data_IF_985599849634
#
_entry.id   IF_985599849634
#
_cell.length_a   1.000
_cell.length_b   1.000
_cell.length_c   1.000
_cell.angle_alpha   90.00
_cell.angle_beta   90.00
_cell.angle_gamma   90.00
#
_symmetry.space_group_name_H-M   'P 1'
#
loop_
_entity.id
_entity.type
_entity.pdbx_description
1 polymer ?
#
# COMPACT_ATOMS: atom_id res chain seq x y z
N UNK A 1 7.34 28.75 20.00
CA UNK A 1 7.53 27.16 20.56
C UNK A 1 6.63 26.69 19.39
N UNK A 2 7.72 25.46 18.72
CA UNK A 2 7.00 24.75 17.83
C UNK A 2 6.28 23.74 18.60
N UNK A 3 5.50 23.80 18.04
CA UNK A 3 4.55 22.46 18.95
C UNK A 3 4.38 21.43 17.78
N UNK A 4 5.94 20.62 18.37
CA UNK A 4 5.95 19.25 17.11
C UNK A 4 4.08 18.64 17.02
N UNK A 5 3.53 18.54 16.06
CA UNK A 5 2.75 17.57 15.99
C UNK A 5 3.13 16.16 16.23
N UNK A 6 2.91 14.99 16.82
CA UNK A 6 3.05 13.89 17.12
C UNK A 6 1.87 12.92 17.10
N UNK A 7 1.54 11.63 16.45
CA UNK A 7 0.66 11.36 15.77
C UNK A 7 0.43 10.32 17.44
N UNK A 8 -0.50 11.03 17.73
CA UNK A 8 -1.09 10.06 19.57
C UNK A 8 -1.72 9.19 19.32
N UNK A 9 -2.85 8.97 18.11
CA UNK A 9 -3.37 7.71 17.75
C UNK A 9 -2.66 6.16 17.85
N UNK A 10 -3.00 5.26 18.34
CA UNK A 10 -1.93 3.89 18.52
C UNK A 10 -1.55 3.51 17.02
N UNK A 11 -0.53 3.27 16.44
CA UNK A 11 -0.24 3.22 15.00
C UNK A 11 0.03 1.58 14.76
N UNK A 12 -0.60 0.65 14.48
CA UNK A 12 -0.85 -0.52 13.97
C UNK A 12 -0.02 -0.95 12.52
N UNK A 13 0.79 -1.98 12.65
CA UNK A 13 1.58 -2.30 11.23
C UNK A 13 1.51 -3.92 11.38
N UNK A 14 1.40 -4.30 9.88
CA UNK A 14 1.49 -5.70 9.79
C UNK A 14 3.10 -6.04 9.52
N UNK A 15 3.70 -6.38 10.38
CA UNK A 15 4.76 -6.79 10.51
C UNK A 15 5.21 -8.42 9.85
N UNK A 16 6.72 -8.37 9.48
CA UNK A 16 6.91 -9.75 9.70
C UNK A 16 8.41 -9.54 9.68
N UNK A 17 9.28 -10.84 10.61
CA UNK A 17 10.27 -10.71 11.17
C UNK A 17 11.53 -11.70 11.08
N UNK A 18 10.68 -12.33 9.54
CA UNK A 18 11.89 -13.38 9.23
C UNK A 18 11.32 -13.54 7.40
N UNK A 19 12.63 -13.49 6.48
CA UNK A 19 12.26 -14.30 5.15
C UNK A 19 11.79 -15.36 5.40
N UNK A 20 10.07 -15.81 5.26
CA UNK A 20 10.01 -17.30 5.70
C UNK A 20 8.99 -17.65 4.40
N UNK A 21 8.88 -19.22 3.48
CA UNK A 21 7.93 -18.97 2.66
C UNK A 21 5.88 -18.58 3.86
N UNK A 22 5.24 -17.73 3.37
CA UNK A 22 4.15 -17.99 3.87
C UNK A 22 3.29 -19.14 3.87
N UNK A 23 3.70 -20.31 3.97
CA UNK A 23 3.14 -21.33 3.67
C UNK A 23 2.63 -21.50 5.67
N UNK A 24 3.24 -20.91 6.47
CA UNK A 24 3.03 -20.61 7.88
C UNK A 24 2.25 -19.74 8.17
N UNK A 25 0.73 -19.66 8.73
CA UNK A 25 0.27 -18.76 9.41
C UNK A 25 0.67 -17.28 9.81
N UNK A 26 1.99 -17.55 10.00
CA UNK A 26 2.44 -16.62 11.21
C UNK A 26 3.69 -15.95 10.98
N UNK A 27 3.60 -15.80 9.37
CA UNK A 27 4.99 -14.72 8.85
C UNK A 27 4.70 -13.20 9.04
N UNK A 28 3.36 -12.36 9.51
CA UNK A 28 2.93 -11.36 9.33
C UNK A 28 1.82 -11.26 10.73
N UNK A 29 3.04 -9.96 11.81
CA UNK A 29 1.81 -10.16 12.82
C UNK A 29 1.46 -8.35 13.13
N UNK A 30 0.31 -8.37 13.18
CA UNK A 30 -0.67 -7.42 13.70
C UNK A 30 0.56 -6.84 15.01
N UNK A 31 0.54 -5.74 15.25
CA UNK A 31 1.81 -4.71 16.15
C UNK A 31 1.84 -3.66 16.64
N UNK A 32 1.44 -2.76 17.54
CA UNK A 32 1.73 -1.45 18.23
C UNK A 32 3.36 -0.85 17.51
N UNK A 33 3.54 -0.32 16.78
CA UNK A 33 4.69 0.30 16.96
C UNK A 33 4.57 2.01 17.37
N UNK A 34 5.93 2.56 17.42
CA UNK A 34 6.06 3.61 18.25
C UNK A 34 5.66 4.78 18.08
N UNK A 35 5.45 6.02 18.62
CA UNK A 35 4.83 7.49 17.60
C UNK A 35 6.07 7.68 16.58
N UNK A 36 5.52 8.17 16.07
CA UNK A 36 6.37 9.29 14.73
C UNK A 36 6.31 10.86 14.70
N UNK A 37 7.90 11.50 14.82
CA UNK A 37 7.17 12.80 14.56
C UNK A 37 7.02 13.41 13.26
N UNK A 38 5.99 14.23 13.11
CA UNK A 38 5.86 15.15 11.67
C UNK A 38 7.16 16.12 12.12
N UNK A 39 8.05 15.86 11.13
CA UNK A 39 8.73 17.25 10.74
C UNK A 39 8.25 17.71 10.08
N UNK A 40 8.45 19.13 9.87
CA UNK A 40 8.13 20.74 9.12
C UNK A 40 7.92 20.32 7.64
N UNK A 41 8.76 18.86 6.96
CA UNK A 41 8.17 18.78 5.59
C UNK A 41 7.31 17.59 5.41
N UNK A 42 6.90 17.07 6.34
CA UNK A 42 6.56 15.37 6.48
C UNK A 42 4.96 15.82 6.39
N UNK A 43 4.54 14.68 5.91
CA UNK A 43 2.93 14.48 6.01
C UNK A 43 2.64 13.43 6.82
N UNK A 44 1.40 13.50 7.69
CA UNK A 44 0.84 11.84 8.27
C UNK A 44 -0.35 12.07 7.48
N UNK A 45 -0.19 10.28 6.78
CA UNK A 45 -1.22 10.04 6.20
C UNK A 45 -1.78 8.96 6.96
N UNK A 46 -3.31 8.66 7.12
CA UNK A 46 -3.66 7.43 7.95
C UNK A 46 -4.33 6.92 6.61
N UNK A 47 -3.72 5.79 6.32
CA UNK A 47 -4.15 5.08 5.96
C UNK A 47 -5.88 4.25 5.51
N UNK A 48 -6.34 4.22 4.74
CA UNK A 48 -7.90 3.98 4.30
C UNK A 48 -8.00 2.43 3.83
N UNK A 49 -7.07 2.41 2.62
CA UNK A 49 -6.88 0.67 2.19
C UNK A 49 -5.71 0.44 1.51
N UNK A 50 -5.31 -0.44 1.42
CA UNK A 50 -4.17 -1.26 0.84
C UNK A 50 -4.29 -2.65 0.29
N UNK A 51 -3.83 -2.90 -0.98
CA UNK A 51 -3.98 -4.33 -1.02
C UNK A 51 -3.18 -5.45 -0.87
N UNK A 52 -3.29 -6.45 -1.40
CA UNK A 52 -2.08 -7.61 -1.00
C UNK A 52 -1.89 -7.83 -2.71
N UNK A 53 -0.41 -7.67 -3.32
CA UNK A 53 -0.27 -7.85 -4.52
C UNK A 53 0.43 -9.36 -3.82
N UNK A 54 0.61 -10.06 -5.30
CA UNK A 54 1.67 -11.24 -5.31
C UNK A 54 3.14 -10.54 -5.00
N UNK A 55 4.01 -9.80 -5.59
CA UNK A 55 4.88 -8.95 -5.12
C UNK A 55 4.95 -8.95 -3.70
N UNK A 56 3.70 -8.38 -3.37
CA UNK A 56 4.54 -8.24 -1.24
C UNK A 56 4.66 -9.66 -0.45
N UNK A 57 3.65 -10.53 -0.90
CA UNK A 57 3.74 -11.88 -0.52
C UNK A 57 5.16 -12.23 -1.40
N UNK A 58 5.63 -12.05 -2.46
CA UNK A 58 7.35 -12.50 -3.19
C UNK A 58 8.46 -11.49 -2.15
N UNK A 59 8.02 -10.73 -1.54
CA UNK A 59 8.90 -9.41 -1.00
C UNK A 59 8.93 -10.03 0.84
N UNK A 60 7.79 -10.62 1.53
CA UNK A 60 7.62 -11.22 2.45
C UNK A 60 8.46 -12.58 2.49
N UNK A 61 8.25 -13.55 1.15
CA UNK A 61 9.03 -14.76 1.19
C UNK A 61 10.17 -14.44 0.97
N UNK A 62 11.05 -12.87 0.47
CA UNK A 62 12.43 -13.19 0.47
C UNK A 62 13.17 -13.01 -1.33
N UNK A 63 12.03 -13.62 -2.23
CA UNK A 63 12.33 -14.11 -3.34
C UNK A 63 12.02 -12.57 -3.93
N UNK A 64 11.44 -11.41 -3.90
CA UNK A 64 11.10 -10.24 -4.91
C UNK A 64 13.01 -9.26 -4.71
N UNK A 65 13.33 -9.42 -6.11
CA UNK A 65 14.32 -8.74 -5.90
C UNK A 65 15.16 -7.32 -5.21
N UNK A 66 13.65 -6.34 -5.48
CA UNK A 66 13.51 -5.06 -4.31
C UNK A 66 12.79 -5.35 -3.28
N UNK A 67 13.41 -5.26 -1.88
CA UNK A 67 12.04 -5.94 -0.72
C UNK A 67 13.27 -5.02 0.26
N UNK A 68 12.64 -4.89 1.05
CA UNK A 68 13.44 -4.59 2.98
C UNK A 68 13.98 -5.33 3.76
N UNK A 69 14.35 -5.33 4.35
CA UNK A 69 15.76 -6.25 5.46
C UNK A 69 14.55 -6.08 6.34
N UNK A 70 13.93 -7.52 6.99
CA UNK A 70 13.36 -8.02 8.67
C UNK A 70 13.85 -7.11 9.58
N UNK A 71 13.28 -6.95 10.34
CA UNK A 71 11.95 -7.00 10.84
C UNK A 71 11.51 -5.75 9.80
N UNK A 72 10.24 -6.06 8.94
CA UNK A 72 9.39 -5.04 7.90
C UNK A 72 8.24 -4.91 8.09
N UNK A 73 7.56 -3.80 7.62
CA UNK A 73 6.16 -3.32 7.48
C UNK A 73 5.76 -4.29 5.92
N UNK A 74 4.97 -4.89 5.56
CA UNK A 74 4.97 -5.74 4.62
C UNK A 74 3.27 -4.14 3.65
N UNK A 75 2.98 -4.64 2.61
CA UNK A 75 2.53 -3.45 1.55
C UNK A 75 3.45 -2.87 0.72
N UNK A 76 2.73 -2.25 0.06
CA UNK A 76 3.62 -1.48 -1.16
C UNK A 76 2.77 -0.39 -2.10
N UNK A 77 1.65 -0.55 -2.00
CA UNK A 77 0.60 0.63 -2.24
C UNK A 77 -0.26 0.66 -0.91
N UNK A 78 -1.40 1.86 -1.73
CA UNK A 78 -2.62 2.15 -0.88
C UNK A 78 -2.84 3.72 -1.19
N UNK A 79 -3.90 3.62 -0.72
CA UNK A 79 -4.55 5.39 -0.72
C UNK A 79 -5.25 5.49 0.78
N UNK A 80 -4.34 6.51 1.06
CA UNK A 80 -4.53 7.49 2.97
C UNK A 80 -5.57 8.63 2.66
N UNK A 81 -5.89 8.88 3.31
CA UNK A 81 -6.33 10.90 3.70
C UNK A 81 -5.08 11.23 4.66
N UNK A 82 -4.38 12.39 4.60
CA UNK A 82 -3.86 13.40 4.58
C UNK A 82 -4.59 13.64 6.95
N UNK A 83 -4.38 13.46 7.61
CA UNK A 83 -4.09 13.76 8.99
C UNK A 83 -3.59 14.71 9.77
N UNK A 84 -2.40 15.01 9.17
CA UNK A 84 -1.50 16.34 9.56
C UNK A 84 -0.74 16.69 9.01
N UNK A 85 -0.10 17.86 8.36
CA UNK A 85 1.15 18.13 7.80
C UNK A 85 1.97 19.10 8.78
N UNK A 86 3.22 18.70 8.11
CA UNK A 86 4.16 19.49 8.76
C UNK A 86 4.37 21.37 8.22
N UNK A 87 4.69 22.17 9.28
CA UNK A 87 5.02 23.75 9.13
C UNK A 87 4.96 24.06 8.13
N UNK A 88 5.88 23.60 7.07
CA UNK A 88 6.48 24.16 5.66
C UNK A 88 5.71 23.42 4.68
N UNK A 89 4.98 22.44 4.51
CA UNK A 89 4.07 21.94 3.94
C UNK A 89 2.85 22.88 3.19
N UNK A 90 2.79 23.10 1.88
CA UNK A 90 1.71 24.04 1.43
C UNK A 90 0.62 23.67 0.47
N UNK A 91 1.92 22.26 -0.33
CA UNK A 91 0.70 21.55 -1.32
C UNK A 91 -0.48 20.69 -0.70
N UNK A 92 -0.80 20.40 0.58
CA UNK A 92 -1.36 19.12 0.79
C UNK A 92 -2.00 20.00 2.13
N UNK A 93 -3.29 19.25 2.23
CA UNK A 93 -3.82 19.85 3.29
C UNK A 93 -4.77 18.51 4.38
N UNK A 94 -5.13 18.65 5.97
CA UNK A 94 -5.87 17.47 6.33
C UNK A 94 -6.93 17.19 5.54
N UNK A 95 -7.42 16.26 5.20
CA UNK A 95 -9.02 15.01 4.53
C UNK A 95 -8.53 15.37 3.24
N UNK A 96 -7.28 15.89 2.62
CA UNK A 96 -7.34 15.11 1.22
C UNK A 96 -6.56 14.04 0.92
N UNK A 97 -6.92 13.38 -0.12
CA UNK A 97 -6.86 11.69 -0.31
C UNK A 97 -5.33 11.98 -1.36
N UNK A 98 -4.51 10.44 -1.23
CA UNK A 98 -3.38 10.71 -1.62
C UNK A 98 -2.89 9.45 -1.65
N UNK A 99 -1.84 9.27 -2.82
CA UNK A 99 -1.07 8.24 -3.22
C UNK A 99 0.44 8.08 -3.07
N UNK A 100 1.16 7.24 -2.62
CA UNK A 100 2.49 7.26 -3.15
C UNK A 100 3.01 6.75 -4.40
N UNK A 101 4.03 7.63 -3.82
CA UNK A 101 5.22 7.65 -5.53
C UNK A 101 6.25 5.79 -5.01
N UNK A 102 6.34 5.35 -6.15
CA UNK A 102 6.68 3.92 -5.73
C UNK A 102 8.41 4.52 -5.86
N UNK A 103 9.14 3.90 -4.81
CA UNK A 103 8.78 2.60 -4.00
C UNK A 103 8.57 3.03 -3.00
N UNK A 104 7.08 2.71 -2.35
CA UNK A 104 6.73 2.75 -1.39
C UNK A 104 6.49 1.38 -0.37
N UNK A 105 7.55 1.33 0.40
CA UNK A 105 7.51 0.05 1.32
C UNK A 105 6.57 0.23 2.80
N UNK A 106 5.85 -0.28 2.94
CA UNK A 106 5.18 -0.72 4.53
C UNK A 106 3.93 0.20 4.63
N UNK A 107 3.03 -0.12 3.78
CA UNK A 107 1.29 0.51 3.23
C UNK A 107 0.68 -0.02 4.12
N UNK A 108 1.35 -1.24 4.79
CA UNK A 108 0.45 -1.96 5.83
C UNK A 108 0.31 -1.52 7.50
N UNK A 109 0.21 -0.24 7.00
CA UNK A 109 0.49 0.55 8.52
C UNK A 109 -0.79 1.47 8.71
N UNK A 110 -1.50 1.37 9.85
CA UNK A 110 -2.47 3.12 10.21
C UNK A 110 -2.13 4.06 9.56
N UNK A 111 -0.65 4.43 9.90
CA UNK A 111 -0.55 5.97 10.25
C UNK A 111 0.95 5.91 9.50
N UNK A 112 1.17 6.57 8.24
CA UNK A 112 2.47 6.70 7.73
C UNK A 112 2.96 8.45 7.60
N UNK A 113 4.19 8.31 8.26
CA UNK A 113 4.72 9.49 8.18
C UNK A 113 6.18 10.07 6.90
N UNK A 114 6.21 10.63 5.77
CA UNK A 114 6.89 10.70 5.00
C UNK A 114 7.03 12.25 4.67
N UNK A 115 7.53 12.53 4.01
CA UNK A 115 8.17 13.80 2.96
C UNK A 115 7.12 14.50 1.59
N UNK A 116 6.23 15.37 1.89
CA UNK A 116 5.37 15.84 1.34
C UNK A 116 5.71 15.19 -0.36
N UNK A 117 7.02 15.04 -1.02
CA UNK A 117 7.31 14.95 -2.11
C UNK A 117 7.03 13.75 -2.63
N UNK A 118 6.59 12.33 -1.59
CA UNK A 118 6.14 11.11 -1.25
C UNK A 118 5.02 10.90 -2.23
N UNK A 119 3.88 11.92 -1.93
CA UNK A 119 2.81 11.83 -1.61
C UNK A 119 2.10 12.68 -2.96
N UNK A 120 0.84 12.17 -3.41
CA UNK A 120 0.20 12.72 -4.74
C UNK A 120 -0.80 12.89 -4.51
N UNK A 121 -2.25 13.72 -4.20
CA UNK A 121 -3.11 14.16 -4.31
C UNK A 121 -3.96 14.07 -5.25
N UNK A 122 -5.33 13.19 -4.90
CA UNK A 122 -6.00 12.25 -6.13
C UNK A 122 -7.74 12.53 -5.51
N UNK A 123 -8.41 12.73 -6.49
CA UNK A 123 -9.82 13.19 -6.31
C UNK A 123 -10.44 11.70 -5.59
N UNK A 124 -11.46 12.29 -4.88
CA UNK A 124 -12.32 11.63 -4.13
C UNK A 124 -13.44 10.43 -5.08
N UNK A 125 -13.69 11.06 -6.12
CA UNK A 125 -14.99 10.40 -7.03
C UNK A 125 -14.56 9.34 -7.40
N UNK A 126 -13.61 8.32 -7.38
CA UNK A 126 -13.06 7.10 -7.70
C UNK A 126 -13.64 5.85 -5.87
N UNK A 127 -13.89 4.70 -6.46
CA UNK A 127 -14.32 3.78 -5.48
C UNK A 127 -12.62 4.02 -4.49
N UNK A 128 -12.62 3.67 -3.32
CA UNK A 128 -11.70 3.50 -2.80
C UNK A 128 -10.52 2.55 -2.96
N UNK A 129 -11.13 1.43 -2.84
CA UNK A 129 -10.82 -0.19 -3.89
C UNK A 129 -9.43 0.42 -5.32
N UNK A 130 -10.47 1.32 -6.01
CA UNK A 130 -9.68 1.70 -7.41
C UNK A 130 -8.36 2.38 -6.65
N UNK A 131 -8.78 3.70 -6.02
CA UNK A 131 -7.57 4.94 -5.55
C UNK A 131 -6.30 3.56 -4.91
N UNK A 132 -6.45 2.65 -4.01
CA UNK A 132 -5.73 1.86 -3.16
C UNK A 132 -4.63 1.03 -4.24
N UNK A 133 -5.38 0.63 -5.64
CA UNK A 133 -4.66 -0.34 -6.73
C UNK A 133 -3.96 0.34 -7.58
N UNK A 134 -3.72 1.90 -7.82
CA UNK A 134 -3.38 2.35 -9.01
C UNK A 134 -2.23 2.35 -9.31
N UNK A 135 -1.32 2.62 -8.40
CA UNK A 135 0.06 2.58 -8.65
C UNK A 135 0.89 1.90 -8.81
N UNK A 136 0.34 0.20 -8.83
CA UNK A 136 1.59 -1.03 -8.79
C UNK A 136 0.98 -1.67 -10.45
N UNK A 137 -0.37 -2.08 -10.34
CA UNK A 137 -0.51 -3.17 -11.27
C UNK A 137 -1.42 -2.42 -12.75
N UNK A 138 -2.15 -1.06 -12.60
CA UNK A 138 -2.23 -0.41 -13.62
C UNK A 138 -1.39 0.65 -14.47
N UNK A 139 -0.14 1.04 -13.58
CA UNK A 139 0.56 1.79 -13.96
C UNK A 139 1.92 0.78 -14.68
N UNK A 140 2.05 -0.30 -14.20
CA UNK A 140 2.91 -1.42 -14.73
C UNK A 140 2.23 -1.59 -16.24
N UNK A 141 1.04 -1.59 -16.40
CA UNK A 141 0.14 -2.12 -17.36
C UNK A 141 0.46 -1.09 -18.46
N UNK A 142 -0.34 0.41 -18.22
CA UNK A 142 0.67 1.45 -18.97
C UNK A 142 1.70 1.80 -19.26
N UNK A 143 2.48 1.43 -18.29
CA UNK A 143 4.23 1.53 -18.85
C UNK A 143 4.40 0.55 -19.44
N UNK A 144 3.98 -0.67 -19.62
CA UNK A 144 4.38 -1.92 -20.79
C UNK A 144 3.50 -1.96 -22.26
N UNK A 145 2.73 -0.76 -22.24
CA UNK A 145 1.67 -0.26 -23.38
C UNK A 145 2.52 0.66 -24.19
N UNK A 146 3.23 1.99 -23.50
CA UNK A 146 3.23 3.03 -23.79
C UNK A 146 5.39 3.08 -24.36
N UNK A 147 6.04 1.89 -23.05
CA UNK A 147 7.00 1.49 -22.89
C UNK A 147 8.06 0.97 -23.04
N UNK A 148 7.81 -0.14 -23.31
CA UNK A 148 8.09 -1.97 -24.04
C UNK A 148 7.87 -2.05 -25.61
N UNK A 149 7.20 -1.77 -25.64
CA UNK A 149 6.74 -2.07 -27.18
C UNK A 149 5.86 -0.80 -28.29
N UNK A 150 6.39 -0.78 -29.27
CA UNK A 150 5.79 0.40 -30.21
C UNK A 150 4.34 -0.66 -30.03
N UNK A 151 3.22 -0.24 -30.05
CA UNK A 151 1.99 -0.64 -30.99
C UNK A 151 1.61 -0.45 -32.15
N UNK A 152 1.20 -0.94 -33.27
CA UNK A 152 0.70 -0.65 -34.76
C UNK A 152 -0.74 -0.97 -34.49
N UNK A 153 -1.19 -0.09 -35.50
CA UNK A 153 -3.43 -0.95 -35.77
C UNK A 153 -2.56 -1.82 -36.24
N UNK A 154 -3.67 -3.06 -36.06
CA UNK A 154 -3.70 -4.42 -35.82
C UNK A 154 -2.98 -5.32 -35.07
N UNK A 155 -1.99 -4.92 -34.13
CA UNK A 155 -1.43 -5.34 -33.04
C UNK A 155 -2.78 -5.98 -32.26
N UNK A 156 -2.19 -7.18 -31.72
CA UNK A 156 -2.77 -7.67 -30.63
C UNK A 156 -2.41 -7.72 -29.21
N UNK A 157 -3.33 -7.17 -27.98
CA UNK A 157 -1.92 -7.86 -26.91
C UNK A 157 -3.48 -9.04 -26.29
N UNK A 158 -2.61 -9.54 -25.80
CA UNK A 158 -3.35 -10.83 -24.80
C UNK A 158 -2.74 -10.14 -23.08
N UNK A 159 -4.54 -10.65 -22.86
CA UNK A 159 -4.21 -10.27 -20.90
C UNK A 159 -4.84 -11.62 -20.31
N UNK A 160 -3.99 -12.58 -20.13
CA UNK A 160 -4.54 -13.71 -19.31
C UNK A 160 -4.51 -13.70 -18.02
N UNK A 161 -4.71 -12.34 -17.52
CA UNK A 161 -4.72 -12.31 -15.84
C UNK A 161 -6.16 -12.18 -15.49
N UNK A 162 -6.38 -12.52 -13.47
CA UNK A 162 -7.16 -12.95 -13.02
C UNK A 162 -8.51 -11.42 -12.62
N UNK A 163 -9.85 -11.88 -12.32
CA UNK A 163 -10.95 -11.28 -12.03
C UNK A 163 -10.99 -9.44 -11.61
N UNK A 164 -11.47 -8.74 -12.43
CA UNK A 164 -11.51 -7.42 -12.41
C UNK A 164 -12.04 -6.77 -11.05
N UNK A 165 -13.05 -7.36 -10.17
CA UNK A 165 -13.76 -7.21 -8.46
C UNK A 165 -12.63 -7.38 -7.92
N UNK A 166 -13.06 -6.47 -6.67
CA UNK A 166 -12.08 -6.12 -5.23
C UNK A 166 -13.22 -6.32 -4.14
N UNK A 167 -12.34 -7.19 -3.03
CA UNK A 167 -13.32 -7.53 -1.98
C UNK A 167 -12.43 -6.39 -0.85
N UNK A 168 -13.31 -5.69 -0.17
CA UNK A 168 -12.86 -5.01 1.04
C UNK A 168 -12.90 -5.66 2.55
N UNK A 169 -11.59 -6.10 2.96
CA UNK A 169 -11.40 -6.91 3.78
C UNK A 169 -11.29 -5.80 5.07
N UNK A 170 -11.68 -6.13 6.36
CA UNK A 170 -11.35 -5.47 7.55
C UNK A 170 -9.61 -5.62 7.76
N UNK A 171 -8.72 -5.09 8.34
CA UNK A 171 -7.53 -4.72 9.01
C UNK A 171 -7.12 -5.89 10.11
N UNK A 172 -8.09 -5.53 10.54
CA UNK A 172 -8.01 -6.70 11.76
C UNK A 172 -8.27 -8.46 10.95
N UNK A 173 -9.06 -8.39 10.14
CA UNK A 173 -9.54 -9.69 8.99
C UNK A 173 -7.94 -10.07 8.07
N UNK A 174 -7.32 -9.33 8.42
CA UNK A 174 -5.76 -9.58 7.22
C UNK A 174 -5.20 -10.77 7.21
N UNK A 175 -5.17 -11.78 7.69
CA UNK A 175 -4.92 -13.13 8.21
C UNK A 175 -5.65 -13.93 6.91
N UNK A 176 -7.21 -13.81 6.95
CA UNK A 176 -8.23 -14.04 5.79
C UNK A 176 -7.66 -13.88 4.73
N UNK A 177 -7.99 -12.10 4.57
CA UNK A 177 -7.39 -11.84 3.49
C UNK A 177 -6.05 -12.16 2.75
N UNK A 178 -5.24 -12.28 3.39
CA UNK A 178 -3.58 -13.27 3.18
C UNK A 178 -4.01 -14.28 2.36
N UNK A 179 -4.70 -15.06 3.40
CA UNK A 179 -5.14 -17.05 2.69
C UNK A 179 -5.86 -16.75 1.14
N UNK A 180 -6.60 -15.36 1.53
CA UNK A 180 -7.20 -15.52 0.12
C UNK A 180 -6.69 -15.21 -1.14
N UNK A 181 -5.61 -14.25 -0.93
CA UNK A 181 -4.38 -13.64 -1.84
C UNK A 181 -3.56 -14.53 -2.30
N UNK A 182 -3.26 -15.47 -1.05
CA UNK A 182 -2.41 -17.08 -1.63
C UNK A 182 -2.93 -18.31 -2.13
N UNK A 183 -4.35 -17.92 -2.86
CA UNK A 183 -5.75 -18.68 -3.05
C UNK A 183 -5.66 -20.00 -2.53
N UNK A 184 -5.37 -20.08 -1.03
CA UNK A 184 -5.51 -21.30 -0.12
C UNK A 184 -7.55 -21.56 0.11
N UNK A 185 -8.13 -20.58 -0.14
CA UNK A 185 -9.13 -20.40 -0.19
C UNK A 185 -10.23 -20.77 -1.52
N UNK A 186 -9.30 -21.35 -2.78
CA UNK A 186 -9.76 -21.36 -3.68
C UNK A 186 -9.90 -19.93 -4.67
N UNK A 187 -10.96 -19.89 -5.51
CA UNK A 187 -10.90 -18.66 -7.01
C UNK A 187 -11.57 -17.39 -5.84
N UNK A 188 -10.83 -16.41 -5.36
CA UNK A 188 -11.57 -15.27 -4.49
C UNK A 188 -10.95 -14.48 -5.45
N UNK A 189 -11.99 -12.98 -4.99
CA UNK A 189 -11.53 -11.59 -5.24
C UNK A 189 -10.48 -11.31 -4.99
N UNK A 190 -9.56 -10.29 -6.08
CA UNK A 190 -8.58 -9.44 -5.82
C UNK A 190 -9.07 -8.91 -3.81
N UNK A 191 -7.93 -8.64 -2.76
CA UNK A 191 -8.31 -8.43 -1.02
C UNK A 191 -7.61 -7.05 -1.50
N UNK A 192 -8.19 -6.50 -1.03
CA UNK A 192 -8.29 -4.51 -0.34
C UNK A 192 -8.05 -4.72 1.11
N UNK A 193 -7.58 -4.56 1.93
CA UNK A 193 -7.25 -4.38 3.19
C UNK A 193 -7.82 -2.86 3.24
N UNK A 194 -8.54 -2.71 4.55
CA UNK A 194 -9.37 -1.95 5.25
C UNK A 194 -9.18 -0.97 6.29
N UNK A 195 -8.65 0.13 6.49
CA UNK A 195 -7.88 0.49 7.70
C UNK A 195 -8.96 1.73 8.26
#
# INVERSE_FOLDING_TARGET
MLRHLSVHAPRLALNYSTRQSCTRRTVTKLVEVPPVEVKENDVCVKMLAAPINPSDINRIQGVYPVRPDPPAVGGYEGVGEVHSVGSSVTSLSPGDWVISSPPSFGTWLTYIVKDEKVWHKIEKGVPMEYAATITVNPLTALLMLEHCVALNSGDAIVQNGRPAWMELTPFDDFNTALDKAMGKLGSQPKQVIKF
#
